data_IF_841892027353
#
_entry.id   IF_841892027353
#
_cell.length_a   1.000
_cell.length_b   1.000
_cell.length_c   1.000
_cell.angle_alpha   90.00
_cell.angle_beta   90.00
_cell.angle_gamma   90.00
#
_symmetry.space_group_name_H-M   'P 1'
#
loop_
_entity.id
_entity.type
_entity.pdbx_description
1 polymer ?
#
# COMPACT_ATOMS: atom_id res chain seq x y z
N UNK A 1 0.29 2.12 10.15
CA UNK A 1 -0.76 1.84 11.39
C UNK A 1 -0.62 0.56 11.53
N UNK A 2 -1.71 -0.39 10.46
CA UNK A 2 -1.79 -1.66 10.17
C UNK A 2 -0.11 -2.72 10.33
N UNK A 3 0.78 -1.93 9.66
CA UNK A 3 1.77 -2.88 10.05
C UNK A 3 2.25 -2.88 11.56
N UNK A 4 2.44 -1.83 12.15
CA UNK A 4 2.60 -1.85 13.59
C UNK A 4 1.98 -2.75 14.20
N UNK A 5 0.55 -2.60 14.38
CA UNK A 5 -0.64 -3.52 14.92
C UNK A 5 -0.38 -4.93 14.32
N UNK A 6 0.39 -5.48 13.03
CA UNK A 6 0.64 -6.71 12.38
C UNK A 6 1.59 -7.16 13.54
N UNK A 7 2.87 -6.39 13.71
CA UNK A 7 4.34 -6.68 14.70
C UNK A 7 3.75 -6.48 16.32
N UNK A 8 3.17 -5.52 16.63
CA UNK A 8 2.16 -5.80 18.25
C UNK A 8 1.69 -7.27 18.38
N UNK A 9 1.07 -7.76 17.52
CA UNK A 9 0.09 -9.25 18.03
C UNK A 9 2.03 -10.23 18.04
N UNK A 10 2.42 -10.00 17.53
CA UNK A 10 3.42 -10.77 17.48
C UNK A 10 4.96 -10.45 18.87
N UNK A 11 4.79 -9.67 18.98
CA UNK A 11 5.92 -9.14 19.79
C UNK A 11 5.73 -8.15 20.81
N UNK A 12 6.30 -7.72 22.32
CA UNK A 12 5.96 -7.13 23.16
C UNK A 12 6.54 -6.21 22.75
N UNK A 13 5.91 -4.85 22.82
CA UNK A 13 6.37 -3.59 22.11
C UNK A 13 6.79 -2.91 23.20
N UNK A 14 7.16 -3.06 23.94
CA UNK A 14 8.23 -2.39 25.10
C UNK A 14 9.74 -2.83 24.77
N UNK A 15 10.10 -4.26 23.73
CA UNK A 15 11.59 -4.47 24.07
C UNK A 15 12.04 -4.11 22.32
N UNK A 16 11.46 -3.11 21.99
CA UNK A 16 11.59 -2.99 20.00
C UNK A 16 11.17 -1.97 19.65
N UNK A 17 12.05 -1.03 20.36
CA UNK A 17 11.28 0.37 19.98
C UNK A 17 12.08 0.63 18.39
N UNK A 18 13.15 0.30 18.28
CA UNK A 18 13.93 0.73 16.80
C UNK A 18 13.30 -0.38 15.93
N UNK A 19 13.07 -1.25 15.75
CA UNK A 19 12.34 -2.36 15.18
C UNK A 19 11.02 -1.53 14.53
N UNK A 20 10.27 -1.25 15.90
CA UNK A 20 9.31 -0.22 15.58
C UNK A 20 9.25 0.89 14.67
N UNK A 21 10.59 1.82 14.74
CA UNK A 21 10.85 2.80 13.64
C UNK A 21 11.04 2.49 12.46
N UNK A 22 11.81 1.24 12.46
CA UNK A 22 12.05 0.66 11.10
C UNK A 22 10.99 0.18 10.32
N UNK A 23 9.94 -0.30 11.30
CA UNK A 23 8.69 -0.95 10.46
C UNK A 23 8.03 0.11 9.99
N UNK A 24 7.69 1.13 10.62
CA UNK A 24 7.14 2.96 10.30
C UNK A 24 7.42 3.35 9.11
N UNK A 25 8.90 3.29 9.09
CA UNK A 25 9.69 4.27 8.31
C UNK A 25 9.59 3.08 7.05
N UNK A 26 9.93 2.33 6.50
CA UNK A 26 9.95 1.34 5.71
C UNK A 26 8.37 1.11 5.01
N UNK A 27 7.24 0.92 5.69
CA UNK A 27 6.06 1.12 5.49
C UNK A 27 5.53 2.63 4.87
N UNK A 28 6.16 3.59 5.63
CA UNK A 28 5.44 4.64 5.48
C UNK A 28 6.31 4.86 4.04
N UNK A 29 7.34 4.72 3.49
CA UNK A 29 8.08 4.63 2.41
C UNK A 29 7.37 4.05 1.14
N UNK A 30 7.32 2.96 1.34
CA UNK A 30 6.61 2.39 0.36
C UNK A 30 5.29 2.33 0.33
N UNK A 31 4.73 2.53 1.05
CA UNK A 31 3.08 2.90 0.89
C UNK A 31 2.97 4.50 -0.11
N UNK A 32 3.88 5.45 0.61
CA UNK A 32 4.68 6.63 -0.16
C UNK A 32 4.76 6.72 -1.55
N UNK A 33 5.76 5.68 -1.98
CA UNK A 33 6.24 5.82 -3.23
C UNK A 33 5.15 4.78 -4.44
N UNK A 34 3.96 3.76 -3.27
CA UNK A 34 2.84 3.32 -4.11
C UNK A 34 1.75 4.51 -4.50
N UNK A 35 1.47 5.06 -3.42
CA UNK A 35 0.41 6.21 -3.90
C UNK A 35 0.94 6.94 -4.84
N UNK A 36 2.23 7.79 -4.30
CA UNK A 36 2.88 8.51 -5.67
C UNK A 36 2.61 8.03 -7.28
N UNK A 37 3.05 6.82 -7.38
CA UNK A 37 2.64 5.88 -8.79
C UNK A 37 1.60 5.81 -9.01
N UNK A 38 0.49 5.61 -8.24
CA UNK A 38 -0.71 5.42 -8.53
C UNK A 38 -1.12 6.58 -8.61
N UNK A 39 -0.93 7.96 -8.34
CA UNK A 39 -1.63 9.31 -8.80
C UNK A 39 -0.72 9.56 -10.09
N UNK A 40 0.43 9.32 -10.38
CA UNK A 40 0.86 9.49 -11.70
C UNK A 40 0.61 8.71 -12.83
N UNK A 41 -0.01 7.32 -12.34
CA UNK A 41 -0.27 6.50 -13.78
C UNK A 41 -2.04 6.93 -13.82
N UNK A 42 -2.87 7.44 -13.29
CA UNK A 42 -3.61 8.08 -12.92
C UNK A 42 -4.11 9.06 -13.25
N UNK A 43 -2.72 10.15 -13.71
CA UNK A 43 -3.25 11.13 -13.96
C UNK A 43 -4.33 12.08 -14.81
N UNK A 44 -4.16 10.96 -16.18
CA UNK A 44 -5.93 11.23 -16.92
C UNK A 44 -6.70 11.15 -16.72
N UNK A 45 -7.18 10.02 -15.40
CA UNK A 45 -8.36 10.10 -14.82
C UNK A 45 -8.88 11.36 -13.83
N UNK A 46 -7.59 11.22 -12.93
CA UNK A 46 -7.47 12.05 -11.77
C UNK A 46 -8.09 13.77 -13.02
N UNK A 47 -7.36 14.13 -13.67
CA UNK A 47 -7.74 15.41 -14.23
C UNK A 47 -9.07 15.67 -14.74
N UNK A 48 -10.06 14.58 -15.29
CA UNK A 48 -11.60 14.73 -15.65
C UNK A 48 -12.66 14.73 -14.12
N UNK A 49 -12.39 14.31 -13.24
CA UNK A 49 -13.03 14.09 -11.90
C UNK A 49 -12.59 15.80 -10.68
N UNK A 50 -13.82 16.30 -11.14
CA UNK A 50 -14.16 17.62 -9.61
C UNK A 50 -13.50 17.22 -8.76
N UNK A 51 -13.45 16.00 -7.87
CA UNK A 51 -12.47 16.02 -6.71
C UNK A 51 -11.38 16.07 -7.18
N UNK A 52 -10.83 15.71 -7.72
CA UNK A 52 -9.11 14.90 -8.10
C UNK A 52 -8.60 15.98 -8.89
N UNK A 53 -9.16 16.46 -9.74
CA UNK A 53 -8.46 17.79 -10.76
C UNK A 53 -7.31 18.58 -10.19
N UNK A 54 -7.04 19.03 -8.73
CA UNK A 54 -6.95 20.07 -8.37
C UNK A 54 -5.30 19.09 -7.91
N UNK A 55 -5.28 17.70 -7.76
CA UNK A 55 -4.05 17.57 -7.62
C UNK A 55 -2.77 17.56 -7.80
N UNK A 56 -1.73 17.56 -7.40
CA UNK A 56 -0.63 18.59 -8.24
C UNK A 56 0.28 17.54 -8.95
N UNK A 57 -0.10 16.61 -9.65
CA UNK A 57 0.30 15.47 -10.84
C UNK A 57 -0.95 16.40 -12.27
N UNK A 58 -2.09 16.60 -12.20
CA UNK A 58 -3.48 16.45 -12.79
C UNK A 58 -2.97 18.45 -13.20
N UNK A 59 -3.26 18.68 -12.06
CA UNK A 59 -3.01 20.70 -12.45
C UNK A 59 -1.52 21.19 -12.92
N UNK A 60 -0.45 20.11 -13.51
CA UNK A 60 1.07 20.45 -13.90
C UNK A 60 2.05 21.45 -13.12
N UNK A 61 1.20 21.25 -11.74
CA UNK A 61 2.63 21.95 -10.29
C UNK A 61 3.37 21.11 -10.67
N UNK A 62 3.86 20.14 -10.94
CA UNK A 62 4.54 19.02 -10.63
C UNK A 62 4.85 18.60 -12.44
N UNK A 63 6.25 17.81 -12.87
CA UNK A 63 6.03 17.18 -14.29
C UNK A 63 6.30 15.75 -13.60
N UNK A 64 5.49 15.22 -14.51
CA UNK A 64 5.08 13.40 -14.79
C UNK A 64 6.26 13.32 -14.33
N UNK A 65 7.29 13.49 -15.23
CA UNK A 65 8.80 12.77 -15.11
C UNK A 65 9.11 12.74 -13.48
N UNK A 66 8.72 14.29 -12.99
CA UNK A 66 9.76 14.21 -11.44
C UNK A 66 8.44 13.44 -10.41
N UNK A 67 7.35 13.21 -10.69
CA UNK A 67 6.29 12.43 -9.91
C UNK A 67 6.74 10.81 -10.28
N UNK A 68 7.17 10.44 -11.30
CA UNK A 68 7.37 8.81 -11.13
C UNK A 68 9.11 8.54 -10.67
N UNK A 69 9.88 9.64 -10.77
CA UNK A 69 11.31 9.50 -10.11
C UNK A 69 11.14 9.66 -8.80
N UNK A 70 9.90 10.38 -8.31
CA UNK A 70 9.93 10.62 -6.66
C UNK A 70 9.24 9.29 -6.34
N UNK A 71 8.40 8.99 -6.82
CA UNK A 71 7.48 7.59 -6.26
C UNK A 71 8.67 6.28 -6.39
N UNK A 72 9.33 6.13 -7.39
CA UNK A 72 10.15 4.90 -7.34
C UNK A 72 11.63 5.16 -6.43
N UNK A 73 12.06 6.34 -6.32
CA UNK A 73 12.89 6.75 -5.16
C UNK A 73 12.13 6.32 -3.91
N UNK A 74 11.15 6.50 -3.71
CA UNK A 74 10.54 6.50 -2.20
C UNK A 74 9.94 4.50 -1.91
N UNK A 75 9.88 3.67 -3.63
CA UNK A 75 9.55 2.75 -3.76
C UNK A 75 10.88 1.95 -3.17
N UNK A 76 12.21 1.79 -3.43
CA UNK A 76 12.79 1.48 -3.80
C UNK A 76 13.81 2.02 -2.30
N UNK A 77 13.85 3.19 -1.83
CA UNK A 77 14.04 2.95 -0.32
C UNK A 77 13.24 2.49 0.78
N UNK A 78 12.26 2.64 0.85
CA UNK A 78 11.13 1.84 1.21
C UNK A 78 11.20 0.17 1.25
N UNK A 79 11.12 -0.55 0.46
CA UNK A 79 11.62 -1.96 0.19
C UNK A 79 12.72 -2.12 0.84
N UNK A 80 14.23 -1.41 0.10
CA UNK A 80 15.11 -1.49 0.85
C UNK A 80 15.66 -1.69 1.81
N UNK A 81 14.89 -0.31 2.99
CA UNK A 81 14.89 -0.46 3.97
C UNK A 81 14.32 -1.99 4.62
N UNK A 82 13.11 -2.24 3.80
CA UNK A 82 12.13 -3.88 4.63
C UNK A 82 12.81 -5.16 4.42
N UNK A 83 13.97 -4.84 3.39
CA UNK A 83 15.43 -5.94 3.30
C UNK A 83 15.84 -5.93 4.28
N UNK A 84 16.23 -4.89 4.78
CA UNK A 84 17.42 -4.59 5.86
C UNK A 84 16.74 -4.75 7.26
N UNK A 85 15.60 -5.05 7.38
CA UNK A 85 15.15 -5.44 8.97
C UNK A 85 14.71 -6.71 9.04
N UNK A 86 14.23 -7.41 7.67
CA UNK A 86 14.12 -9.14 7.21
C UNK A 86 13.69 -9.40 5.58
N UNK A 87 14.29 -10.54 5.50
CA UNK A 87 14.31 -11.12 3.77
C UNK A 87 13.00 -10.91 3.89
N UNK A 88 11.87 -12.15 4.71
CA UNK A 88 10.67 -12.21 4.62
C UNK A 88 9.73 -11.11 4.71
N UNK A 89 9.77 -10.15 5.59
CA UNK A 89 9.06 -8.56 5.61
C UNK A 89 9.56 -8.42 4.27
N UNK A 90 10.95 -7.86 3.60
CA UNK A 90 10.94 -6.98 2.80
C UNK A 90 10.14 -7.95 1.20
N UNK A 91 10.21 -8.85 0.92
CA UNK A 91 9.23 -9.71 0.06
C UNK A 91 7.75 -9.54 0.19
N UNK A 92 7.71 -9.60 1.27
CA UNK A 92 6.08 -9.71 1.45
C UNK A 92 5.92 -7.71 1.08
N UNK A 93 6.76 -6.85 1.92
CA UNK A 93 6.24 -5.66 1.46
C UNK A 93 6.71 -5.23 -0.11
N UNK A 94 7.48 -5.95 -0.89
CA UNK A 94 7.45 -5.42 -2.13
C UNK A 94 6.28 -6.40 -3.29
N UNK A 95 5.75 -7.31 -2.19
CA UNK A 95 4.71 -8.18 -3.28
C UNK A 95 3.58 -7.22 -2.91
N UNK A 96 3.14 -6.57 -1.57
CA UNK A 96 2.37 -5.41 -1.38
C UNK A 96 2.52 -4.47 -2.57
N UNK A 97 3.62 -3.92 -2.83
CA UNK A 97 3.62 -2.80 -3.63
C UNK A 97 3.68 -2.81 -5.34
N UNK A 98 3.92 -3.90 -5.56
CA UNK A 98 3.81 -4.86 -6.80
C UNK A 98 2.63 -4.97 -7.06
N UNK A 99 1.40 -5.78 -6.47
CA UNK A 99 0.01 -5.93 -6.64
C UNK A 99 -0.10 -4.44 -6.62
N UNK A 100 -0.11 -3.84 -5.71
CA UNK A 100 -1.11 -2.54 -5.88
C UNK A 100 -0.67 -1.65 -6.87
N UNK A 101 0.89 -1.23 -7.45
CA UNK A 101 0.99 -0.54 -8.54
C UNK A 101 1.13 -1.50 -10.08
N UNK A 102 0.88 -3.02 -10.09
CA UNK A 102 0.88 -3.58 -11.33
C UNK A 102 -0.43 -4.05 -11.31
N UNK A 103 -0.97 -4.52 -10.61
CA UNK A 103 -1.67 -5.40 -10.64
C UNK A 103 -2.97 -4.96 -10.43
N UNK A 104 -3.36 -3.65 -9.57
CA UNK A 104 -4.10 -3.21 -9.39
C UNK A 104 -4.07 -1.82 -10.35
N UNK A 105 -3.12 -1.02 -10.06
CA UNK A 105 -3.20 0.01 -10.51
C UNK A 105 -3.73 0.07 -11.66
N UNK A 106 -2.37 -0.47 -12.90
CA UNK A 106 -2.18 -0.38 -14.24
C UNK A 106 -3.31 -1.07 -15.11
N UNK A 107 -3.39 -2.56 -14.56
CA UNK A 107 -4.13 -3.50 -14.85
C UNK A 107 -5.34 -3.68 -14.54
N UNK A 108 -6.03 -3.57 -13.57
CA UNK A 108 -7.56 -4.39 -12.92
C UNK A 108 -8.24 -2.68 -12.99
N UNK A 109 -7.86 -1.98 -12.64
CA UNK A 109 -8.51 -0.43 -12.11
C UNK A 109 -9.73 0.07 -13.44
N UNK A 110 -8.48 -0.02 -14.87
CA UNK A 110 -9.06 0.35 -15.96
C UNK A 110 -9.73 -0.96 -16.79
N UNK A 111 -9.66 -2.05 -15.88
CA UNK A 111 -10.27 -3.34 -16.93
C UNK A 111 -11.59 -3.50 -16.16
N UNK A 112 -12.09 -3.97 -14.96
CA UNK A 112 -12.99 -4.71 -13.93
C UNK A 112 -13.27 -3.69 -12.67
N UNK A 113 -14.35 -3.87 -12.35
CA UNK A 113 -14.84 -3.63 -11.05
C UNK A 113 -14.61 -4.67 -10.36
N UNK A 114 -14.10 -5.82 -10.44
CA UNK A 114 -13.52 -6.59 -9.52
C UNK A 114 -11.97 -6.30 -8.71
N UNK A 115 -11.55 -4.96 -9.54
CA UNK A 115 -10.27 -4.51 -8.89
C UNK A 115 -10.08 -3.96 -7.32
N UNK A 116 -11.50 -3.91 -7.01
CA UNK A 116 -11.35 -3.44 -5.35
C UNK A 116 -11.29 -4.28 -4.74
N UNK A 117 -11.50 -6.01 -5.19
CA UNK A 117 -10.97 -6.98 -3.93
C UNK A 117 -9.70 -7.45 -4.25
N UNK A 118 -9.01 -7.29 -5.73
CA UNK A 118 -7.37 -7.63 -5.94
C UNK A 118 -6.80 -5.99 -4.65
N UNK A 119 -6.61 -4.63 -4.95
CA UNK A 119 -6.57 -3.75 -4.60
C UNK A 119 -7.03 -3.98 -2.29
N UNK A 120 -7.59 -4.80 -2.22
CA UNK A 120 -7.61 -5.13 -0.82
C UNK A 120 -6.72 -6.55 -0.83
N UNK A 121 -6.37 -7.37 -1.75
CA UNK A 121 -5.08 -7.68 -0.96
C UNK A 121 -3.76 -7.07 -0.92
N UNK A 122 -3.35 -6.13 -1.65
CA UNK A 122 -2.12 -4.96 -0.95
C UNK A 122 -2.46 -4.53 0.00
N UNK A 123 -3.43 -4.39 0.46
CA UNK A 123 -4.20 -3.58 1.70
C UNK A 123 -3.74 -4.17 2.98
N UNK A 124 -3.99 -5.78 2.49
CA UNK A 124 -3.32 -6.81 3.71
C UNK A 124 -2.44 -6.61 3.73
N UNK A 125 -1.48 -6.68 3.11
CA UNK A 125 0.33 -7.10 3.19
C UNK A 125 0.62 -6.27 4.33
N UNK A 126 0.49 -5.45 4.48
CA UNK A 126 0.90 -4.33 5.57
C UNK A 126 0.88 -4.85 6.94
N UNK A 127 -0.31 -5.64 7.27
CA UNK A 127 -0.39 -6.23 8.49
C UNK A 127 0.35 -7.71 8.60
N UNK A 128 0.04 -8.08 7.37
CA UNK A 128 1.06 -9.56 7.41
C UNK A 128 2.81 -9.27 7.21
N UNK A 129 3.43 -8.45 6.99
CA UNK A 129 4.58 -8.28 6.57
C UNK A 129 4.78 -7.92 8.24
N UNK A 130 4.16 -7.21 8.80
CA UNK A 130 4.52 -6.94 10.53
C UNK A 130 3.95 -7.76 11.68
N UNK A 131 3.29 -8.67 11.16
CA UNK A 131 3.42 -9.54 12.19
C UNK A 131 4.48 -10.76 11.18
N UNK A 132 5.07 -11.55 10.07
CA UNK A 132 5.74 -12.10 9.45
C UNK A 132 7.34 -11.75 10.38
N UNK A 133 7.59 -10.22 10.43
CA UNK A 133 8.58 -9.98 11.05
C UNK A 133 8.81 -9.85 12.52
N UNK A 134 7.48 -9.87 13.42
CA UNK A 134 7.92 -10.47 14.64
C UNK A 134 7.83 -11.67 14.30
N UNK A 135 7.44 -12.60 14.05
CA UNK A 135 7.05 -14.41 14.73
C UNK A 135 8.58 -14.59 13.58
N UNK A 136 8.64 -14.30 12.31
CA UNK A 136 9.88 -14.34 11.62
C UNK A 136 9.49 -15.75 10.50
N UNK A 137 7.91 -16.10 10.91
CA UNK A 137 6.84 -16.78 9.80
C UNK A 137 6.35 -16.12 9.41
N UNK A 138 5.31 -16.80 8.34
CA UNK A 138 4.01 -16.67 7.95
C UNK A 138 3.08 -17.87 8.43
N UNK A 139 2.60 -16.89 10.16
CA UNK A 139 1.37 -17.82 10.95
C UNK A 139 0.12 -17.47 10.70
N UNK A 140 -0.82 -18.78 10.71
CA UNK A 140 -2.13 -18.47 10.77
C UNK A 140 -2.83 -16.97 11.42
N UNK A 141 -2.46 -16.45 12.19
CA UNK A 141 -3.33 -15.38 12.52
C UNK A 141 -2.82 -13.73 11.63
N UNK A 142 -1.85 -14.20 11.19
CA UNK A 142 -1.21 -13.14 10.09
C UNK A 142 -2.01 -13.11 8.78
N UNK A 143 -2.52 -13.76 8.76
CA UNK A 143 -3.25 -14.64 7.44
C UNK A 143 -4.59 -13.80 7.40
N UNK A 144 -5.15 -14.54 8.71
CA UNK A 144 -6.55 -14.31 9.61
C UNK A 144 -6.72 -12.51 9.54
N UNK A 145 -5.53 -11.91 10.10
CA UNK A 145 -5.62 -10.69 9.85
C UNK A 145 -5.74 -9.86 8.44
N UNK A 146 -4.96 -10.36 7.85
CA UNK A 146 -4.98 -9.78 6.40
C UNK A 146 -6.26 -10.19 5.83
N UNK A 147 -6.75 -11.17 5.84
CA UNK A 147 -8.24 -11.59 5.76
C UNK A 147 -9.33 -10.82 6.11
N UNK A 148 -9.15 -9.84 7.41
CA UNK A 148 -10.15 -9.39 7.74
C UNK A 148 -9.99 -7.98 7.46
N UNK A 149 -8.40 -7.40 6.87
CA UNK A 149 -8.53 -6.01 6.36
C UNK A 149 -9.21 -6.61 5.22
N UNK A 150 -8.84 -7.62 3.73
CA UNK A 150 -9.40 -7.60 2.95
C UNK A 150 -11.06 -7.93 2.55
N UNK A 151 -11.50 -8.41 3.37
CA UNK A 151 -13.34 -8.02 3.70
C UNK A 151 -13.44 -6.81 4.10
N UNK A 152 -12.36 -6.05 4.66
CA UNK A 152 -13.22 -4.82 5.20
C UNK A 152 -13.02 -3.94 3.96
N UNK A 153 -12.02 -3.81 3.36
CA UNK A 153 -11.74 -3.07 2.10
C UNK A 153 -12.31 -2.79 0.95
N UNK A 154 -13.18 -3.72 0.57
CA UNK A 154 -14.54 -4.15 -0.80
C UNK A 154 -15.60 -3.66 0.22
N UNK A 155 -16.18 -3.85 1.24
CA UNK A 155 -17.34 -3.15 1.77
C UNK A 155 -17.14 -1.56 2.12
N UNK A 156 -15.77 -1.08 2.55
CA UNK A 156 -15.84 0.60 2.29
C UNK A 156 -16.15 1.18 1.24
N UNK A 157 -14.67 0.35 0.40
CA UNK A 157 -15.11 1.09 -0.57
C UNK A 157 -16.02 1.08 -1.79
N UNK A 158 -16.94 -0.08 -1.85
CA UNK A 158 -18.32 -0.26 -2.93
C UNK A 158 -19.11 1.16 -2.10
N UNK A 159 -19.13 1.08 -0.91
CA UNK A 159 -20.20 2.31 -0.68
C UNK A 159 -20.03 3.82 -0.61
N UNK A 160 -18.52 3.65 -1.17
CA UNK A 160 -17.79 4.69 -1.38
C UNK A 160 -18.50 5.44 -3.42
N UNK A 161 -17.76 4.50 -3.73
CA UNK A 161 -18.13 3.96 -5.18
C UNK A 161 -19.71 4.33 -5.68
N UNK A 162 -20.77 3.70 -4.76
CA UNK A 162 -22.12 3.68 -5.39
C UNK A 162 -22.76 5.34 -4.94
N UNK A 163 -22.15 6.21 -3.84
CA UNK A 163 -22.01 7.49 -3.75
C UNK A 163 -21.99 8.20 -4.66
N UNK A 164 -20.62 7.96 -5.88
CA UNK A 164 -20.29 8.87 -6.80
C UNK A 164 -20.32 8.04 -7.75
N UNK A 165 -21.57 7.45 -8.37
CA UNK A 165 -21.91 6.78 -9.40
C UNK A 165 -21.74 7.64 -10.54
N UNK A 166 -21.93 8.76 -10.33
CA UNK A 166 -22.72 9.97 -11.37
C UNK A 166 -21.71 10.60 -11.26
N UNK A 167 -20.36 11.02 -10.84
CA UNK A 167 -19.38 11.57 -11.70
C UNK A 167 -18.38 11.08 -12.67
#
# INVERSE_FOLDING_TARGET
ATGLAGFMSGHCPVMGWQIMVGVTGSLFLAISGSTVLNMWYDRDIDARMERTCQRPLPSGKISPRQGLIFGLVLSVLGVGWAFSLGTLYGVIVFAGLFFDVVVYTMWLKRRTAWSIVWGGIAGGMPILAGRALATGQIDWIGITLSLAVLFWIPTHILTFNMRNYQE
#
